data_IF_815805429959
#
_entry.id   IF_815805429959
#
_cell.length_a   1.000
_cell.length_b   1.000
_cell.length_c   1.000
_cell.angle_alpha   90.00
_cell.angle_beta   90.00
_cell.angle_gamma   90.00
#
_symmetry.space_group_name_H-M   'P 1'
#
loop_
_entity.id
_entity.type
_entity.pdbx_description
1 polymer ?
#
# COMPACT_ATOMS: atom_id res chain seq x y z
N UNK A 1 15.21 25.07 4.86
CA UNK A 1 14.20 24.55 4.40
C UNK A 1 13.31 23.93 5.81
N UNK A 2 12.18 24.62 6.48
CA UNK A 2 11.06 24.31 7.51
C UNK A 2 10.76 23.09 7.37
N UNK A 3 11.46 21.94 7.86
CA UNK A 3 10.85 20.36 8.08
C UNK A 3 9.26 21.21 8.63
N UNK A 4 7.91 20.10 7.80
CA UNK A 4 6.76 20.60 8.20
C UNK A 4 6.75 20.75 9.84
N UNK A 5 5.44 21.22 10.57
CA UNK A 5 4.50 21.30 11.55
C UNK A 5 4.21 20.38 11.83
N UNK A 6 4.21 18.97 12.38
CA UNK A 6 3.76 17.96 12.26
C UNK A 6 2.38 18.11 13.49
N UNK A 7 1.05 17.92 13.13
CA UNK A 7 0.19 17.83 14.05
C UNK A 7 -1.04 18.84 13.70
N UNK A 8 -2.59 17.97 13.35
CA UNK A 8 -2.88 16.67 14.01
C UNK A 8 -3.49 15.82 13.62
N UNK A 9 -3.52 14.08 13.91
CA UNK A 9 -4.55 13.65 13.94
C UNK A 9 -5.61 13.84 15.35
N UNK A 10 -6.91 13.44 14.80
CA UNK A 10 -7.72 14.07 16.00
C UNK A 10 -9.11 14.49 15.08
N UNK A 11 -9.98 15.34 15.94
CA UNK A 11 -10.70 16.11 15.68
C UNK A 11 -10.20 17.90 15.47
N UNK A 12 -10.26 18.33 14.37
CA UNK A 12 -10.10 19.64 14.14
C UNK A 12 -11.27 20.66 14.37
N UNK A 13 -10.75 21.72 15.56
CA UNK A 13 -11.91 22.89 15.73
C UNK A 13 -12.56 23.23 14.18
N UNK A 14 -13.83 23.19 14.30
CA UNK A 14 -14.88 23.61 13.58
C UNK A 14 -13.95 24.93 12.07
N UNK A 15 -13.49 24.57 11.03
CA UNK A 15 -13.04 25.85 10.20
C UNK A 15 -14.42 26.36 9.65
N UNK A 16 -13.64 27.77 9.95
CA UNK A 16 -14.31 29.01 9.93
C UNK A 16 -15.16 28.49 8.12
N UNK A 17 -16.38 29.03 7.95
CA UNK A 17 -17.28 29.30 6.55
C UNK A 17 -16.53 30.18 5.56
N UNK A 18 -15.98 29.53 4.32
CA UNK A 18 -15.48 30.11 3.54
C UNK A 18 -13.41 30.44 3.86
N UNK A 19 -13.32 29.72 4.77
CA UNK A 19 -11.76 29.23 4.54
C UNK A 19 -11.26 27.94 3.65
N UNK A 20 -10.27 27.46 3.39
CA UNK A 20 -9.33 26.55 2.34
C UNK A 20 -9.70 25.24 3.28
N UNK A 21 -9.47 25.90 4.53
CA UNK A 21 -10.02 24.41 5.43
C UNK A 21 -11.38 23.96 5.99
N UNK A 22 -12.29 24.84 5.44
CA UNK A 22 -13.73 24.45 5.88
C UNK A 22 -14.06 24.01 4.26
N UNK A 23 -13.94 24.12 3.08
CA UNK A 23 -13.39 23.96 1.80
C UNK A 23 -13.19 22.41 1.74
N UNK A 24 -11.91 22.03 2.40
CA UNK A 24 -11.10 21.00 2.60
C UNK A 24 -12.37 19.58 3.37
N UNK A 25 -12.45 20.33 4.33
CA UNK A 25 -13.83 19.39 5.42
C UNK A 25 -15.11 18.97 4.80
N UNK A 26 -15.31 19.92 3.77
CA UNK A 26 -16.35 19.66 2.90
C UNK A 26 -16.27 18.44 2.00
N UNK A 27 -15.38 18.63 1.68
CA UNK A 27 -14.42 18.04 0.43
C UNK A 27 -14.68 16.85 1.18
N UNK A 28 -14.14 15.83 2.15
CA UNK A 28 -13.93 15.07 2.90
C UNK A 28 -15.15 14.49 3.82
N UNK A 29 -16.39 15.32 3.68
CA UNK A 29 -17.48 14.82 3.90
C UNK A 29 -18.10 14.14 2.91
N UNK A 30 -18.09 14.72 2.31
CA UNK A 30 -19.11 14.63 0.70
C UNK A 30 -18.13 13.38 0.15
N UNK A 31 -16.69 13.02 -0.20
CA UNK A 31 -16.41 11.78 -0.07
C UNK A 31 -16.44 10.33 0.93
N UNK A 32 -16.58 10.86 2.18
CA UNK A 32 -16.83 10.28 2.98
C UNK A 32 -18.63 9.39 3.25
N UNK A 33 -19.25 10.47 2.85
CA UNK A 33 -20.97 10.34 2.44
C UNK A 33 -20.92 8.67 1.39
N UNK A 34 -20.11 9.20 0.67
CA UNK A 34 -19.94 8.60 -0.71
C UNK A 34 -19.67 7.26 -0.44
N UNK A 35 -18.25 6.91 0.06
CA UNK A 35 -17.92 5.95 0.20
C UNK A 35 -18.86 4.54 1.63
N UNK A 36 -19.69 5.96 2.53
CA UNK A 36 -20.87 5.26 3.46
C UNK A 36 -21.84 4.68 2.66
N UNK A 37 -22.22 5.09 1.01
CA UNK A 37 -23.33 4.91 0.49
C UNK A 37 -23.07 3.74 -0.56
N UNK A 38 -21.67 3.55 -0.55
CA UNK A 38 -20.82 1.95 -1.76
C UNK A 38 -20.97 1.26 -0.73
N UNK A 39 -21.15 1.47 0.59
CA UNK A 39 -21.19 0.48 1.63
C UNK A 39 -22.47 -0.17 1.73
N UNK A 40 -23.70 0.70 2.13
CA UNK A 40 -24.73 0.52 2.47
C UNK A 40 -25.36 -0.27 0.51
N UNK A 41 -25.14 -0.12 -0.08
CA UNK A 41 -25.40 -0.81 -1.28
C UNK A 41 -25.10 -1.73 -1.45
N UNK A 42 -23.88 -2.07 -1.13
CA UNK A 42 -22.80 -3.41 -1.02
C UNK A 42 -23.86 -4.05 -0.13
N UNK A 43 -23.95 -3.60 1.33
CA UNK A 43 -24.40 -4.34 1.99
C UNK A 43 -25.94 -4.49 1.44
N UNK A 44 -26.76 -4.22 1.20
CA UNK A 44 -28.47 -3.91 0.80
C UNK A 44 -27.83 -4.38 -0.15
N UNK A 45 -27.04 -5.42 -1.10
CA UNK A 45 -26.69 -5.89 -2.41
C UNK A 45 -27.81 -5.63 -3.34
N UNK A 46 -28.03 -3.99 -3.38
CA UNK A 46 -28.03 -3.17 -4.31
C UNK A 46 -27.22 -2.57 -5.58
N UNK A 47 -26.56 -3.57 -6.03
CA UNK A 47 -25.57 -3.42 -7.39
C UNK A 47 -25.56 -4.65 -8.27
N UNK A 48 -25.15 -4.60 -9.45
CA UNK A 48 -24.74 -5.10 -10.48
C UNK A 48 -23.52 -5.23 -10.83
N UNK A 49 -22.74 -6.23 -11.64
CA UNK A 49 -21.77 -6.63 -11.28
C UNK A 49 -21.87 -7.03 -12.91
N UNK A 50 -21.56 -6.13 -13.72
CA UNK A 50 -20.94 -7.02 -15.54
C UNK A 50 -19.48 -7.36 -15.52
N UNK A 51 -19.44 -7.91 -16.63
CA UNK A 51 -18.05 -7.83 -16.87
C UNK A 51 -17.65 -7.53 -18.42
N UNK A 52 -16.64 -6.27 -18.60
CA UNK A 52 -16.59 -5.46 -19.19
C UNK A 52 -16.37 -6.18 -20.83
N UNK A 53 -16.45 -6.19 -21.70
CA UNK A 53 -15.72 -6.71 -22.82
C UNK A 53 -14.05 -6.01 -23.20
N UNK A 54 -12.89 -6.54 -22.41
CA UNK A 54 -11.74 -6.16 -22.38
C UNK A 54 -10.87 -6.78 -22.22
N UNK A 55 -9.91 -7.29 -22.53
CA UNK A 55 -9.10 -7.91 -21.75
C UNK A 55 -8.10 -6.34 -21.37
N UNK A 56 -6.99 -6.46 -20.45
CA UNK A 56 -6.42 -5.25 -20.25
C UNK A 56 -5.49 -5.42 -21.45
N UNK A 57 -5.41 -4.47 -22.31
CA UNK A 57 -4.42 -4.37 -23.65
C UNK A 57 -3.40 -3.97 -23.06
N UNK A 58 -2.21 -4.20 -24.05
CA UNK A 58 -1.18 -3.35 -23.73
C UNK A 58 -1.06 -1.95 -23.27
N UNK A 59 -0.07 -1.38 -22.58
CA UNK A 59 -0.42 -0.17 -22.64
C UNK A 59 -0.09 0.70 -24.09
N UNK A 60 -0.28 2.04 -23.56
CA UNK A 60 -0.04 3.13 -25.01
C UNK A 60 1.53 2.87 -25.57
N UNK A 61 1.75 1.96 -25.36
CA UNK A 61 3.81 1.79 -25.75
C UNK A 61 3.81 0.43 -26.46
N UNK A 62 2.49 -0.38 -26.28
CA UNK A 62 2.65 -1.65 -26.69
C UNK A 62 2.94 -2.70 -25.60
N UNK A 63 3.64 -2.50 -24.19
CA UNK A 63 4.19 -3.30 -23.36
C UNK A 63 2.89 -4.05 -22.80
N UNK A 64 2.44 -5.69 -22.51
CA UNK A 64 2.07 -6.11 -22.03
C UNK A 64 2.74 -5.82 -20.65
N UNK A 65 1.94 -5.34 -19.73
CA UNK A 65 2.20 -5.09 -18.30
C UNK A 65 2.32 -6.60 -17.78
N UNK A 66 3.43 -6.48 -17.96
CA UNK A 66 3.68 -8.64 -17.47
C UNK A 66 5.02 -8.55 -17.85
N UNK A 67 6.18 -8.46 -16.67
CA UNK A 67 7.25 -9.17 -16.51
C UNK A 67 7.10 -10.08 -16.22
N UNK A 68 7.87 -11.37 -16.49
CA UNK A 68 7.70 -12.43 -16.64
C UNK A 68 7.66 -13.34 -14.99
N UNK A 69 7.18 -12.79 -14.19
CA UNK A 69 7.13 -13.08 -12.56
C UNK A 69 5.66 -13.61 -12.25
N UNK A 70 5.90 -15.09 -12.05
CA UNK A 70 4.65 -16.14 -12.17
C UNK A 70 3.47 -15.80 -11.71
N UNK A 71 3.41 -14.73 -10.45
CA UNK A 71 2.42 -14.62 -10.00
C UNK A 71 1.40 -13.49 -10.77
N UNK A 72 2.05 -12.20 -11.74
CA UNK A 72 1.18 -11.63 -11.82
C UNK A 72 0.34 -11.80 -13.58
N UNK A 73 0.95 -12.80 -14.42
CA UNK A 73 0.01 -12.97 -15.65
C UNK A 73 -0.65 -13.92 -15.69
N UNK A 74 -1.39 -14.38 -14.26
CA UNK A 74 -2.36 -14.55 -14.34
C UNK A 74 -3.39 -13.77 -13.86
N UNK A 75 -3.21 -12.62 -13.41
CA UNK A 75 -4.06 -11.65 -13.09
C UNK A 75 -3.99 -10.74 -14.11
N UNK A 76 -3.15 -10.82 -14.85
CA UNK A 76 -3.09 -10.03 -15.94
C UNK A 76 -4.39 -10.34 -17.39
N UNK A 77 -4.33 -11.58 -17.31
CA UNK A 77 -6.13 -12.09 -18.59
C UNK A 77 -6.94 -11.83 -17.56
N UNK A 78 -7.58 -11.72 -16.35
CA UNK A 78 -8.88 -11.70 -15.96
C UNK A 78 -9.68 -10.49 -16.60
N UNK A 79 -10.77 -10.69 -17.16
CA UNK A 79 -11.86 -9.31 -18.04
C UNK A 79 -12.01 -8.64 -16.38
N UNK A 80 -11.76 -7.25 -17.24
CA UNK A 80 -12.31 -6.37 -16.36
C UNK A 80 -13.73 -6.06 -16.09
N UNK A 81 -14.24 -5.51 -14.33
CA UNK A 81 -15.49 -5.78 -14.31
C UNK A 81 -15.97 -4.49 -14.05
N UNK A 82 -17.08 -4.21 -13.99
CA UNK A 82 -17.94 -2.73 -13.61
C UNK A 82 -18.61 -3.01 -12.03
N UNK A 83 -19.16 -2.41 -11.57
CA UNK A 83 -20.20 -2.37 -10.69
C UNK A 83 -20.98 -0.88 -10.72
N UNK A 84 -22.09 -1.62 -11.14
CA UNK A 84 -23.25 -0.65 -11.33
C UNK A 84 -24.07 -0.47 -10.08
N UNK A 85 -24.31 0.75 -9.88
CA UNK A 85 -25.43 0.99 -8.46
C UNK A 85 -26.32 1.27 -8.73
N UNK A 86 -27.38 1.54 -9.79
CA UNK A 86 -28.36 1.96 -10.65
C UNK A 86 -29.81 1.80 -9.68
N UNK A 87 -29.45 0.37 -8.90
CA UNK A 87 -30.54 -0.46 -8.05
C UNK A 87 -30.60 0.55 -6.25
N UNK A 88 -29.58 1.43 -6.74
CA UNK A 88 -29.19 2.13 -4.97
C UNK A 88 -29.67 3.84 -5.01
N UNK A 89 -30.80 3.64 -4.54
CA UNK A 89 -32.05 5.23 -4.95
C UNK A 89 -31.89 6.32 -3.73
N UNK A 90 -30.76 6.00 -2.28
CA UNK A 90 -30.48 6.96 -1.13
C UNK A 90 -29.29 7.87 -1.52
N UNK A 91 -28.56 7.59 -2.80
CA UNK A 91 -27.85 8.36 -2.79
C UNK A 91 -27.20 8.07 -4.50
N UNK A 92 -26.85 8.89 -5.22
CA UNK A 92 -26.97 8.90 -6.70
C UNK A 92 -24.89 8.60 -6.74
N UNK A 93 -24.95 7.56 -6.53
CA UNK A 93 -23.47 6.84 -7.08
C UNK A 93 -22.66 6.42 -8.47
N UNK A 94 -22.00 6.63 -8.45
CA UNK A 94 -21.19 6.51 -9.73
C UNK A 94 -20.52 4.97 -9.98
N UNK A 95 -20.71 4.77 -11.24
CA UNK A 95 -20.08 2.86 -11.09
C UNK A 95 -19.02 3.24 -11.08
N UNK A 96 -18.79 1.93 -10.40
CA UNK A 96 -16.76 1.64 -10.39
C UNK A 96 -16.66 1.06 -12.02
N UNK A 97 -15.63 1.29 -12.41
CA UNK A 97 -15.11 0.56 -13.38
C UNK A 97 -14.11 -0.05 -13.60
N UNK A 98 -13.97 -0.62 -14.93
CA UNK A 98 -12.38 -1.35 -14.84
C UNK A 98 -11.54 -1.90 -13.86
N UNK A 99 -12.48 -2.15 -13.28
CA UNK A 99 -11.43 -3.20 -11.35
C UNK A 99 -11.77 -4.78 -11.79
N UNK A 100 -10.71 -4.85 -11.35
CA UNK A 100 -10.24 -6.52 -11.63
C UNK A 100 -11.26 -7.13 -10.09
N UNK A 101 -12.36 -8.38 -10.94
CA UNK A 101 -13.02 -9.09 -9.90
C UNK A 101 -12.99 -10.25 -10.39
N UNK A 102 -12.76 -11.31 -8.82
CA UNK A 102 -12.71 -12.36 -8.90
C UNK A 102 -14.29 -13.15 -8.19
N UNK A 103 -15.26 -13.24 -8.67
CA UNK A 103 -16.34 -14.18 -8.00
C UNK A 103 -16.78 -15.36 -8.87
N UNK A 104 -16.09 -16.45 -8.51
CA UNK A 104 -16.33 -17.57 -7.95
C UNK A 104 -17.63 -17.96 -8.13
N UNK A 105 -18.57 -19.02 -8.96
CA UNK A 105 -19.92 -19.71 -8.83
C UNK A 105 -20.84 -19.96 -7.60
N UNK A 106 -21.27 -19.11 -7.24
CA UNK A 106 -21.91 -19.54 -6.08
C UNK A 106 -21.48 -18.19 -5.01
N UNK A 107 -21.00 -17.50 -5.42
CA UNK A 107 -20.22 -16.34 -4.88
C UNK A 107 -19.02 -16.66 -3.42
N UNK A 108 -19.01 -18.30 -3.21
CA UNK A 108 -18.24 -18.15 -1.93
C UNK A 108 -16.98 -17.85 -2.46
N UNK A 109 -15.91 -17.70 -1.34
CA UNK A 109 -14.63 -17.46 -1.72
C UNK A 109 -14.08 -18.67 -1.00
N UNK A 110 -12.78 -19.62 -1.07
CA UNK A 110 -12.52 -20.23 -0.23
C UNK A 110 -11.69 -19.40 1.24
N UNK A 111 -11.56 -19.79 2.20
CA UNK A 111 -10.89 -19.42 2.95
C UNK A 111 -9.63 -18.66 3.19
N UNK A 112 -9.12 -19.08 2.53
CA UNK A 112 -7.30 -18.66 2.08
C UNK A 112 -6.86 -17.56 1.16
N UNK A 113 -8.25 -17.38 0.63
CA UNK A 113 -8.42 -16.20 -0.17
C UNK A 113 -9.26 -14.69 0.45
N UNK A 114 -9.62 -15.47 1.56
CA UNK A 114 -10.51 -14.30 2.48
C UNK A 114 -9.50 -14.18 3.39
N UNK A 115 -8.27 -14.94 3.76
CA UNK A 115 -7.64 -14.42 4.56
C UNK A 115 -6.31 -13.72 4.15
N UNK A 116 -6.18 -13.81 3.07
CA UNK A 116 -4.87 -13.01 2.45
C UNK A 116 -5.45 -11.79 1.95
N UNK A 117 -7.29 -11.29 1.51
CA UNK A 117 -7.70 -10.30 1.75
C UNK A 117 -7.72 -9.03 2.55
N UNK A 118 -8.11 -10.11 3.63
CA UNK A 118 -7.92 -9.31 4.84
C UNK A 118 -6.44 -9.20 5.49
N UNK A 119 -5.71 -10.16 5.21
CA UNK A 119 -4.27 -9.19 5.44
C UNK A 119 -3.53 -8.67 4.72
N UNK A 120 -4.08 -8.67 3.24
CA UNK A 120 -3.94 -6.98 2.93
C UNK A 120 -4.23 -5.96 3.57
N UNK A 121 -5.28 -5.95 3.69
CA UNK A 121 -6.04 -4.61 4.61
C UNK A 121 -5.68 -4.59 6.10
N UNK A 122 -5.23 -5.46 6.91
CA UNK A 122 -4.48 -5.48 8.06
C UNK A 122 -3.01 -4.85 7.91
N UNK A 123 -1.92 -5.04 6.44
CA UNK A 123 -1.05 -4.36 6.26
C UNK A 123 -1.04 -3.24 5.70
N UNK A 124 -2.67 -2.62 4.95
CA UNK A 124 -2.51 -1.33 4.18
C UNK A 124 -2.54 0.04 5.24
N UNK A 125 -2.01 0.60 5.81
CA UNK A 125 -1.80 1.45 6.70
C UNK A 125 -3.15 2.14 6.65
N UNK A 126 -3.69 3.01 5.10
CA UNK A 126 -5.05 3.66 4.62
C UNK A 126 -6.05 3.17 4.84
N UNK A 127 -6.12 1.58 5.25
CA UNK A 127 -7.39 0.53 5.33
C UNK A 127 -7.13 0.46 7.10
N UNK A 128 -6.06 0.66 7.60
CA UNK A 128 -6.28 0.48 8.83
C UNK A 128 -7.01 1.66 9.52
N UNK A 129 -6.32 2.90 9.14
CA UNK A 129 -6.48 4.40 9.78
C UNK A 129 -7.98 4.56 9.06
N UNK A 130 -8.51 4.24 8.14
CA UNK A 130 -10.01 4.59 7.38
C UNK A 130 -10.91 3.43 7.19
N UNK A 131 -10.32 2.26 7.74
CA UNK A 131 -11.37 1.74 8.69
C UNK A 131 -12.19 0.82 6.89
N UNK A 132 -13.32 0.18 7.37
CA UNK A 132 -13.85 -0.41 6.25
C UNK A 132 -14.42 0.68 5.08
N UNK A 133 -14.48 1.61 5.03
CA UNK A 133 -14.74 2.72 4.33
C UNK A 133 -13.74 2.39 3.11
N UNK A 134 -12.53 2.66 3.66
CA UNK A 134 -11.31 2.92 2.79
C UNK A 134 -11.15 1.52 2.10
N UNK A 135 -11.78 0.45 2.18
CA UNK A 135 -11.93 -0.71 1.47
C UNK A 135 -13.17 -0.46 0.22
N UNK A 136 -13.86 0.24 0.23
CA UNK A 136 -14.97 0.98 -0.62
C UNK A 136 -14.39 1.09 -2.25
N UNK A 137 -13.47 1.49 -2.05
CA UNK A 137 -12.83 2.22 -3.41
C UNK A 137 -11.31 2.10 -3.45
N UNK A 138 -10.40 2.67 -4.30
CA UNK A 138 -9.14 2.76 -4.68
C UNK A 138 -8.52 1.13 -4.73
N UNK A 139 -7.35 1.45 -4.14
CA UNK A 139 -6.43 0.24 -4.24
C UNK A 139 -6.82 -0.93 -3.78
N UNK A 140 -7.95 -0.84 -2.61
CA UNK A 140 -8.39 -2.04 -1.94
C UNK A 140 -10.23 -2.40 -2.40
N UNK A 141 -10.61 -1.94 -3.32
CA UNK A 141 -11.95 -2.38 -4.20
C UNK A 141 -11.83 -3.68 -4.53
N UNK A 142 -10.42 -4.04 -5.04
CA UNK A 142 -10.34 -5.55 -5.73
C UNK A 142 -10.85 -6.80 -4.41
N UNK A 143 -10.27 -6.51 -3.53
CA UNK A 143 -10.12 -7.48 -2.72
C UNK A 143 -11.90 -7.08 -1.32
N UNK A 144 -12.33 -6.10 -1.93
CA UNK A 144 -13.15 -5.73 -0.74
C UNK A 144 -14.42 -6.03 -1.47
N UNK A 145 -14.41 -6.40 -2.51
CA UNK A 145 -15.83 -6.62 -3.63
C UNK A 145 -15.86 -8.33 -3.18
N UNK A 146 -15.00 -9.04 -3.41
CA UNK A 146 -15.29 -10.62 -3.40
C UNK A 146 -15.63 -10.89 -1.82
N UNK A 147 -15.22 -10.24 -0.61
CA UNK A 147 -15.75 -10.43 0.60
C UNK A 147 -17.05 -10.34 0.67
N UNK A 148 -17.43 -9.46 0.12
CA UNK A 148 -19.19 -8.85 -0.20
C UNK A 148 -19.94 -10.19 -0.71
N UNK A 149 -19.33 -10.17 -1.91
CA UNK A 149 -20.25 -11.64 -1.88
C UNK A 149 -20.23 -12.52 -1.46
N UNK A 150 -18.95 -13.05 -0.59
CA UNK A 150 -18.76 -14.33 0.18
C UNK A 150 -19.58 -13.84 1.20
N UNK A 151 -20.05 -12.83 1.69
CA UNK A 151 -20.74 -12.33 2.78
C UNK A 151 -22.26 -12.59 2.36
N UNK A 152 -22.53 -12.28 1.47
CA UNK A 152 -24.05 -12.24 0.76
C UNK A 152 -24.40 -13.52 0.33
N UNK A 153 -23.37 -14.98 0.00
CA UNK A 153 -23.76 -16.19 0.09
C UNK A 153 -23.74 -16.90 1.43
N UNK A 154 -22.94 -16.66 2.36
CA UNK A 154 -22.87 -17.22 3.50
C UNK A 154 -23.20 -16.42 4.53
N UNK A 155 -22.96 -15.16 4.54
CA UNK A 155 -23.18 -14.37 6.16
C UNK A 155 -21.85 -13.97 6.62
N UNK A 156 -20.76 -14.48 6.00
CA UNK A 156 -19.23 -14.42 6.90
C UNK A 156 -18.44 -13.71 5.69
N UNK A 157 -17.50 -12.94 5.99
CA UNK A 157 -16.79 -11.78 5.22
C UNK A 157 -15.51 -12.74 5.59
N UNK A 158 -14.91 -13.73 6.41
CA UNK A 158 -13.66 -14.20 6.77
C UNK A 158 -13.10 -13.53 7.90
N UNK A 159 -13.86 -12.44 8.78
CA UNK A 159 -13.67 -11.49 9.91
C UNK A 159 -14.55 -11.34 10.62
N UNK A 160 -14.47 -12.11 11.86
CA UNK A 160 -15.48 -11.75 12.66
C UNK A 160 -15.64 -10.45 13.28
N UNK A 161 -15.16 -9.37 13.21
CA UNK A 161 -15.35 -7.83 13.31
C UNK A 161 -15.96 -7.26 12.24
N UNK A 162 -15.96 -7.73 10.92
CA UNK A 162 -16.99 -6.89 10.17
C UNK A 162 -17.98 -8.14 10.05
N UNK A 163 -18.11 -9.12 10.27
CA UNK A 163 -19.33 -9.54 10.43
C UNK A 163 -20.27 -8.79 11.62
N UNK A 164 -19.52 -8.53 12.60
CA UNK A 164 -20.47 -7.97 13.66
C UNK A 164 -20.88 -6.68 13.27
N UNK A 165 -19.92 -6.04 12.55
CA UNK A 165 -20.29 -4.85 12.03
C UNK A 165 -21.23 -4.70 11.40
N UNK A 166 -21.27 -5.55 10.02
CA UNK A 166 -22.31 -5.66 8.83
C UNK A 166 -23.90 -6.21 9.79
N UNK A 167 -23.73 -7.43 10.59
CA UNK A 167 -24.68 -7.44 11.46
C UNK A 167 -25.15 -6.97 11.51
N UNK A 168 -25.00 -5.88 12.87
CA UNK A 168 -24.92 -4.49 13.67
C UNK A 168 -25.82 -3.55 12.37
N UNK A 169 -24.70 -3.19 11.55
CA UNK A 169 -25.46 -1.82 10.21
C UNK A 169 -27.23 -2.54 9.76
N UNK A 170 -26.87 -3.62 9.35
CA UNK A 170 -28.04 -3.94 9.04
C UNK A 170 -29.74 -4.10 9.98
N UNK A 171 -29.25 -4.47 11.13
CA UNK A 171 -30.17 -4.32 11.80
C UNK A 171 -30.50 -2.85 12.61
N UNK A 172 -29.40 -2.29 12.44
CA UNK A 172 -29.71 -0.72 13.08
C UNK A 172 -30.10 0.41 12.34
N UNK A 173 -30.82 -0.10 10.93
CA UNK A 173 -30.82 0.83 10.13
C UNK A 173 -29.68 1.41 9.44
N UNK A 174 -28.04 1.09 9.31
CA UNK A 174 -26.78 1.91 8.49
C UNK A 174 -26.92 2.79 9.56
N UNK A 175 -26.66 3.10 10.81
CA UNK A 175 -26.21 4.39 11.21
C UNK A 175 -24.81 5.06 11.21
N UNK A 176 -24.63 5.89 10.71
CA UNK A 176 -23.31 6.72 9.94
C UNK A 176 -22.64 6.50 11.76
N UNK A 177 -22.77 6.49 13.24
CA UNK A 177 -22.41 6.87 14.30
C UNK A 177 -21.62 5.91 14.44
N UNK A 178 -22.04 4.39 13.94
CA UNK A 178 -21.50 3.02 14.46
C UNK A 178 -19.86 2.24 13.69
N UNK A 179 -20.48 3.80 12.36
CA UNK A 179 -18.82 3.34 11.13
C UNK A 179 -17.71 3.83 11.35
N UNK A 180 -16.46 3.43 11.99
CA UNK A 180 -15.19 4.79 12.15
C UNK A 180 -14.99 5.48 10.71
N UNK A 181 -14.86 7.00 11.52
CA UNK A 181 -14.66 7.95 9.99
C UNK A 181 -13.37 7.84 9.97
N UNK A 182 -13.41 7.78 8.38
CA UNK A 182 -12.45 7.42 7.55
C UNK A 182 -11.18 8.33 7.67
N UNK A 183 -11.26 9.55 8.48
CA UNK A 183 -10.23 10.73 8.13
C UNK A 183 -9.96 11.01 9.66
N UNK A 184 -10.82 10.71 10.45
CA UNK A 184 -10.20 10.60 12.08
C UNK A 184 -8.68 10.13 12.51
N UNK A 185 -8.62 9.29 11.90
CA UNK A 185 -7.29 8.01 12.28
C UNK A 185 -6.14 8.54 11.23
N UNK A 186 -6.40 9.19 10.08
CA UNK A 186 -5.29 9.30 9.27
C UNK A 186 -4.50 10.81 9.23
N UNK A 187 -3.23 10.58 8.30
CA UNK A 187 -2.20 11.97 8.68
C UNK A 187 -2.72 13.47 8.81
N UNK A 188 -4.24 13.39 8.05
CA UNK A 188 -4.56 14.94 8.07
C UNK A 188 -5.82 15.35 8.90
N UNK A 189 -6.76 14.04 9.87
CA UNK A 189 -7.57 13.89 10.28
C UNK A 189 -8.73 14.10 10.08
N UNK A 190 -9.75 14.16 10.41
CA UNK A 190 -11.45 15.19 10.63
C UNK A 190 -11.66 16.18 10.63
N UNK A 191 -12.00 17.00 9.23
CA UNK A 191 -12.55 18.34 9.58
C UNK A 191 -13.48 18.80 9.28
N UNK A 192 -14.57 17.82 9.72
CA UNK A 192 -15.97 18.04 10.14
C UNK A 192 -16.21 17.85 11.38
N UNK A 193 -16.18 18.87 12.17
CA UNK A 193 -16.65 18.80 13.42
C UNK A 193 -18.09 18.72 13.62
N UNK A 194 -18.84 18.29 13.27
CA UNK A 194 -19.94 17.47 12.81
C UNK A 194 -20.12 16.52 12.15
N UNK A 195 -19.35 16.17 12.07
CA UNK A 195 -18.87 14.09 11.13
C UNK A 195 -19.93 13.16 12.20
N UNK A 196 -20.82 12.70 11.31
CA UNK A 196 -21.38 11.64 12.06
C UNK A 196 -21.34 10.12 11.77
N UNK A 197 -19.66 10.54 11.74
CA UNK A 197 -18.94 9.26 12.09
C UNK A 197 -18.62 8.99 13.58
N UNK A 198 -18.14 7.63 13.44
CA UNK A 198 -17.42 7.13 14.85
C UNK A 198 -15.66 7.71 15.27
N UNK A 199 -15.72 8.64 16.45
CA UNK A 199 -14.59 9.32 16.41
C UNK A 199 -14.16 8.14 17.57
N UNK A 200 -13.42 7.51 17.33
CA UNK A 200 -12.93 6.51 18.30
C UNK A 200 -11.10 6.65 18.60
N UNK A 201 -10.79 7.91 19.70
CA UNK A 201 -9.62 8.00 19.56
C UNK A 201 -8.59 6.84 20.06
N UNK A 202 -9.32 6.09 21.00
CA UNK A 202 -8.63 5.21 21.91
C UNK A 202 -7.75 3.80 20.57
N UNK A 203 -9.12 3.41 19.54
CA UNK A 203 -8.37 3.05 18.75
C UNK A 203 -7.53 3.58 17.90
N UNK A 204 -7.91 5.01 17.10
CA UNK A 204 -7.12 5.68 16.09
C UNK A 204 -5.33 5.45 16.67
N UNK A 205 -5.12 5.79 17.78
CA UNK A 205 -3.57 6.05 18.52
C UNK A 205 -3.00 4.76 18.49
N UNK A 206 -4.05 3.84 18.95
CA UNK A 206 -3.64 1.97 19.17
C UNK A 206 -2.81 1.69 17.04
N UNK A 207 -3.82 2.12 16.45
CA UNK A 207 -3.61 1.67 15.14
C UNK A 207 -2.52 2.32 14.46
N UNK A 208 -2.69 3.81 14.92
CA UNK A 208 -1.12 4.68 14.15
C UNK A 208 0.26 3.73 15.19
N UNK A 209 0.17 3.73 16.43
CA UNK A 209 1.15 3.26 17.16
C UNK A 209 1.74 1.80 16.16
N UNK A 210 0.82 1.32 16.36
CA UNK A 210 0.85 -0.26 15.53
C UNK A 210 1.72 -0.43 13.92
N UNK A 211 1.30 0.78 13.52
CA UNK A 211 1.62 1.35 12.07
C UNK A 211 3.41 1.93 12.25
N UNK A 212 3.43 2.92 13.06
CA UNK A 212 4.95 3.20 13.26
C UNK A 212 5.79 2.02 13.70
N UNK A 213 5.32 1.23 14.62
CA UNK A 213 6.00 0.17 15.15
C UNK A 213 6.46 -0.66 14.09
N UNK A 214 5.17 -1.06 13.21
CA UNK A 214 5.57 -1.81 12.09
C UNK A 214 6.87 -1.39 11.24
N UNK A 215 6.92 0.31 10.98
CA UNK A 215 7.62 0.91 10.18
C UNK A 215 8.92 1.34 10.46
N UNK A 216 9.18 1.19 11.89
CA UNK A 216 10.37 1.28 12.64
C UNK A 216 11.10 -0.37 12.49
N UNK A 217 10.34 -0.97 12.60
CA UNK A 217 10.89 -2.62 12.52
C UNK A 217 11.04 -2.75 10.88
N UNK A 218 10.95 -1.87 9.80
CA UNK A 218 12.00 -1.57 8.67
C UNK A 218 13.25 -1.38 8.24
N UNK A 219 13.79 -0.50 9.35
CA UNK A 219 14.92 0.07 9.78
C UNK A 219 15.61 -0.42 10.86
N UNK A 220 14.81 -1.86 11.06
CA UNK A 220 15.86 -2.81 12.36
C UNK A 220 16.98 -4.20 10.92
N UNK A 221 16.52 -3.33 9.83
CA UNK A 221 16.96 -4.65 8.65
C UNK A 221 18.61 -3.88 8.73
N UNK A 222 19.35 -3.21 9.35
CA UNK A 222 20.74 -2.42 9.21
C UNK A 222 21.25 -3.89 8.89
N UNK A 223 20.87 -4.63 8.70
CA UNK A 223 21.55 -6.88 8.49
C UNK A 223 20.84 -7.12 7.62
N UNK A 224 20.31 -6.55 6.78
CA UNK A 224 19.38 -7.36 5.27
C UNK A 224 19.41 -6.57 4.44
N UNK A 225 19.87 -6.67 3.04
CA UNK A 225 19.23 -6.13 1.55
C UNK A 225 17.59 -5.85 1.75
N UNK A 226 17.60 -4.59 1.22
CA UNK A 226 16.24 -4.70 0.49
C UNK A 226 15.98 -5.20 -0.70
N UNK A 227 14.70 -5.86 -0.89
CA UNK A 227 14.88 -6.40 -2.15
C UNK A 227 15.52 -5.77 -3.78
N UNK A 228 14.89 -4.30 -3.69
CA UNK A 228 15.63 -3.62 -4.62
C UNK A 228 17.11 -4.01 -4.54
N UNK A 229 17.36 -3.64 -3.53
CA UNK A 229 18.87 -3.53 -3.49
C UNK A 229 19.58 -4.89 -3.94
N UNK A 230 19.47 -6.53 -3.34
CA UNK A 230 19.62 -7.31 -3.66
C UNK A 230 19.85 -7.78 -5.22
N UNK A 231 18.26 -7.51 -5.64
CA UNK A 231 18.14 -7.10 -7.67
C UNK A 231 19.25 -6.53 -8.20
N UNK A 232 19.32 -4.87 -7.63
CA UNK A 232 20.42 -4.20 -8.56
C UNK A 232 22.33 -4.87 -7.92
N UNK A 233 22.27 -5.62 -6.77
CA UNK A 233 23.43 -6.13 -6.54
C UNK A 233 23.99 -7.45 -7.65
N UNK A 234 22.69 -8.21 -7.87
CA UNK A 234 22.66 -9.47 -9.02
C UNK A 234 22.80 -8.75 -10.25
N UNK A 235 22.17 -7.74 -10.57
CA UNK A 235 22.76 -7.04 -11.97
C UNK A 235 23.69 -6.67 -12.21
N UNK A 236 24.60 -5.79 -11.26
CA UNK A 236 25.58 -5.42 -11.47
C UNK A 236 26.57 -6.57 -11.09
N UNK A 237 26.74 -7.61 -10.81
CA UNK A 237 27.87 -8.20 -10.47
C UNK A 237 27.31 -9.29 -12.13
N UNK A 238 26.13 -9.82 -12.50
CA UNK A 238 25.71 -10.16 -13.73
C UNK A 238 26.51 -9.20 -14.96
N UNK A 239 26.41 -8.09 -14.95
CA UNK A 239 26.70 -7.11 -15.89
C UNK A 239 28.51 -7.17 -15.98
N UNK A 240 28.91 -7.18 -15.14
CA UNK A 240 30.48 -7.06 -14.95
C UNK A 240 31.10 -8.67 -15.09
N UNK A 241 30.24 -9.82 -14.89
CA UNK A 241 30.98 -10.44 -15.30
C UNK A 241 30.47 -11.64 -16.56
N UNK A 242 29.34 -11.40 -17.28
CA UNK A 242 28.73 -11.46 -18.33
C UNK A 242 29.15 -10.95 -19.63
N UNK A 243 29.65 -9.57 -19.64
CA UNK A 243 29.60 -8.56 -20.46
C UNK A 243 28.42 -8.58 -20.99
N UNK A 244 28.72 -7.81 -22.14
CA UNK A 244 27.54 -7.16 -23.16
C UNK A 244 27.03 -8.36 -24.03
N UNK A 245 27.92 -9.17 -24.29
CA UNK A 245 27.96 -9.96 -25.45
C UNK A 245 27.55 -11.61 -25.04
N UNK A 246 27.97 -11.83 -23.61
CA UNK A 246 26.95 -12.94 -23.33
C UNK A 246 25.93 -13.52 -23.99
N UNK A 247 25.60 -14.88 -23.87
CA UNK A 247 24.45 -15.12 -24.33
C UNK A 247 23.47 -15.69 -22.93
N UNK A 248 22.31 -15.35 -23.54
CA UNK A 248 20.77 -16.18 -22.51
C UNK A 248 21.51 -17.38 -21.33
N UNK A 249 22.11 -18.49 -22.16
CA UNK A 249 22.73 -19.39 -21.45
C UNK A 249 23.41 -19.41 -20.22
N UNK A 250 24.65 -18.38 -20.86
CA UNK A 250 25.89 -18.08 -20.22
C UNK A 250 25.18 -17.03 -19.06
N UNK A 251 24.61 -16.49 -19.50
CA UNK A 251 23.84 -15.81 -18.26
C UNK A 251 23.12 -15.83 -17.36
N UNK A 252 22.29 -17.19 -17.85
CA UNK A 252 21.23 -17.95 -16.85
C UNK A 252 22.58 -18.92 -15.41
N UNK A 253 23.19 -19.22 -15.94
CA UNK A 253 24.30 -19.79 -15.30
C UNK A 253 24.94 -19.06 -14.21
N UNK A 254 25.39 -18.32 -14.89
CA UNK A 254 25.76 -17.08 -13.85
C UNK A 254 25.09 -16.40 -12.86
N UNK A 255 23.73 -16.55 -13.15
CA UNK A 255 22.55 -16.11 -12.30
C UNK A 255 22.41 -16.90 -10.86
N UNK A 256 22.73 -18.46 -11.37
CA UNK A 256 22.20 -18.67 -10.34
C UNK A 256 23.61 -19.12 -9.12
N UNK A 257 25.04 -18.43 -9.57
CA UNK A 257 26.05 -18.78 -8.99
C UNK A 257 26.44 -17.24 -8.43
N UNK A 258 25.27 -15.77 -9.30
CA UNK A 258 25.26 -14.88 -8.51
C UNK A 258 23.94 -15.05 -7.19
N UNK A 259 23.16 -16.00 -7.16
CA UNK A 259 22.27 -15.92 -6.30
C UNK A 259 22.89 -16.32 -5.16
N UNK A 260 24.08 -17.44 -5.23
CA UNK A 260 24.19 -18.04 -3.55
C UNK A 260 25.18 -17.24 -3.13
N UNK A 261 25.86 -16.17 -4.17
CA UNK A 261 26.93 -15.34 -3.50
C UNK A 261 26.25 -14.37 -2.72
N UNK A 262 25.18 -14.24 -3.05
CA UNK A 262 24.43 -12.73 -2.28
C UNK A 262 24.11 -13.14 -1.24
N UNK A 263 23.48 -14.47 -1.19
CA UNK A 263 22.60 -15.15 0.29
C UNK A 263 23.50 -14.47 1.28
N UNK A 264 25.17 -14.58 1.42
CA UNK A 264 25.17 -14.12 2.41
C UNK A 264 25.68 -12.57 2.92
N UNK A 265 25.04 -12.02 2.09
CA UNK A 265 25.20 -10.63 2.06
C UNK A 265 24.34 -9.76 3.58
N UNK A 266 24.81 -9.43 4.14
CA UNK A 266 24.11 -8.52 5.03
C UNK A 266 23.62 -7.13 4.88
N UNK A 267 24.53 -6.30 4.20
CA UNK A 267 24.64 -5.34 3.22
C UNK A 267 24.92 -4.78 2.50
N UNK A 268 24.47 -3.69 1.36
CA UNK A 268 25.81 -3.01 0.71
C UNK A 268 25.92 -1.48 0.94
N UNK A 269 27.09 -1.10 0.09
CA UNK A 269 26.75 0.34 0.04
C UNK A 269 25.97 0.85 -1.20
N UNK A 270 25.12 1.73 -0.19
CA UNK A 270 24.49 2.44 -1.01
C UNK A 270 25.07 3.03 -2.42
N UNK A 271 25.90 3.52 -2.88
CA UNK A 271 26.38 3.95 -3.90
C UNK A 271 26.09 3.00 -5.03
N UNK A 272 25.41 3.03 -6.02
CA UNK A 272 24.59 2.15 -7.63
C UNK A 272 26.20 1.51 -7.86
N UNK A 273 27.28 2.15 -7.76
CA UNK A 273 28.10 1.77 -8.89
C UNK A 273 29.33 0.92 -7.95
N UNK A 274 28.76 1.00 -6.76
CA UNK A 274 30.03 0.13 -6.13
C UNK A 274 29.48 -1.10 -5.44
N UNK A 275 28.30 -0.93 -4.76
CA UNK A 275 27.51 -1.95 -4.12
C UNK A 275 28.26 -3.16 -3.47
N UNK A 276 29.03 -2.39 -2.75
CA UNK A 276 30.47 -3.66 -2.01
C UNK A 276 29.52 -4.01 -1.02
N UNK A 277 29.41 -5.54 -0.46
CA UNK A 277 29.04 -6.31 0.58
C UNK A 277 29.71 -6.11 1.99
N UNK A 278 28.77 -6.16 2.51
CA UNK A 278 29.07 -6.31 4.36
C UNK A 278 28.45 -7.89 4.16
N UNK A 279 29.38 -8.52 4.50
CA UNK A 279 29.34 -10.31 4.60
C UNK A 279 28.95 -10.67 5.67
N UNK A 280 28.37 -12.08 6.28
CA UNK A 280 28.28 -12.37 7.29
C UNK A 280 29.45 -13.01 7.95
N UNK A 281 30.29 -13.31 7.45
CA UNK A 281 31.92 -13.49 7.66
C UNK A 281 32.35 -12.71 8.54
N UNK A 282 32.12 -11.30 7.81
CA UNK A 282 32.81 -10.15 8.45
C UNK A 282 31.90 -10.11 9.89
N UNK A 283 32.52 -10.26 11.25
CA UNK A 283 32.85 -9.76 12.59
C UNK A 283 32.11 -8.28 12.38
N UNK A 284 33.23 -7.20 11.90
CA UNK A 284 32.79 -5.93 11.72
C UNK A 284 32.61 -5.28 10.97
N UNK A 285 31.60 -4.09 10.74
CA UNK A 285 30.89 -4.21 9.13
C UNK A 285 31.76 -3.28 8.57
N UNK A 286 32.21 -2.99 7.08
CA UNK A 286 33.62 -2.41 6.43
C UNK A 286 32.62 -1.24 6.03
N UNK A 287 31.27 -0.71 6.30
CA UNK A 287 30.49 0.28 6.20
C UNK A 287 30.21 1.24 6.74
N UNK A 288 30.21 2.49 6.97
CA UNK A 288 30.21 3.41 7.24
C UNK A 288 28.38 4.09 7.16
N UNK A 289 28.07 4.41 8.04
CA UNK A 289 26.40 5.28 8.31
C UNK A 289 26.61 6.67 8.10
N UNK A 290 25.87 7.06 7.47
CA UNK A 290 25.18 8.20 6.78
C UNK A 290 25.15 9.12 8.00
N UNK A 291 25.40 10.15 8.26
CA UNK A 291 26.39 10.57 9.53
C UNK A 291 24.59 11.62 9.56
N UNK A 292 23.68 11.59 8.74
CA UNK A 292 22.18 12.67 9.20
C UNK A 292 21.30 11.30 9.14
N UNK A 293 20.85 10.38 8.60
CA UNK A 293 20.22 9.57 8.63
C UNK A 293 20.23 7.81 9.48
N UNK A 294 21.70 8.04 9.11
CA UNK A 294 22.15 6.42 10.30
C UNK A 294 21.55 5.11 9.63
N UNK A 295 20.88 4.94 8.58
CA UNK A 295 20.35 4.00 7.78
C UNK A 295 20.92 3.16 6.73
N UNK A 296 21.52 4.52 6.14
CA UNK A 296 22.48 4.26 4.50
C UNK A 296 23.70 4.04 4.72
N UNK A 297 24.06 3.52 4.25
CA UNK A 297 25.71 2.54 4.22
C UNK A 297 26.41 3.14 3.17
N UNK A 298 27.22 2.84 3.20
CA UNK A 298 28.94 3.83 2.79
C UNK A 298 29.88 3.03 2.81
N UNK A 299 31.20 2.55 1.92
CA UNK A 299 31.82 2.09 1.94
C UNK A 299 33.35 3.27 2.34
N UNK A 300 33.08 4.06 1.53
CA UNK A 300 33.70 5.55 1.91
C UNK A 300 33.03 6.90 1.89
N UNK A 301 33.34 8.25 1.99
CA UNK A 301 33.06 9.30 2.15
C UNK A 301 33.17 9.55 0.45
N UNK A 302 34.11 9.32 -0.62
CA UNK A 302 33.99 9.44 -1.71
C UNK A 302 32.52 8.64 -2.14
N UNK A 303 32.26 7.23 -2.02
CA UNK A 303 30.74 7.17 -2.35
C UNK A 303 29.67 7.50 -2.07
N UNK A 304 29.81 7.81 -0.48
CA UNK A 304 28.55 9.08 -0.01
C UNK A 304 28.59 10.15 -1.33
N UNK A 305 29.56 11.02 -1.46
CA UNK A 305 29.29 11.78 -2.43
C UNK A 305 28.73 12.17 -3.41
N UNK A 306 29.53 10.59 -4.19
CA UNK A 306 29.22 10.29 -5.78
C UNK A 306 27.92 10.01 -5.57
N UNK A 307 27.00 9.37 -4.37
CA UNK A 307 25.61 9.01 -4.48
C UNK A 307 24.69 10.11 -3.87
N UNK A 308 25.28 11.29 -3.35
CA UNK A 308 24.51 12.12 -2.86
C UNK A 308 23.55 13.03 -3.60
N UNK A 309 23.82 13.13 -4.89
CA UNK A 309 22.57 14.13 -5.87
C UNK A 309 21.05 12.65 -5.75
N UNK A 310 20.97 11.30 -5.46
CA UNK A 310 20.10 10.43 -5.75
C UNK A 310 20.17 10.33 -4.08
N UNK A 311 20.60 10.09 -3.33
CA UNK A 311 20.42 9.89 -1.40
C UNK A 311 20.22 11.34 -1.14
N UNK A 312 19.83 12.41 -1.61
CA UNK A 312 19.20 13.48 -1.50
C UNK A 312 18.01 13.74 -1.88
N UNK A 313 17.89 13.60 -2.99
CA UNK A 313 16.71 13.29 -3.85
C UNK A 313 15.30 12.32 -3.06
N UNK A 314 15.87 10.80 -2.28
CA UNK A 314 15.29 10.40 -1.35
C UNK A 314 15.31 11.40 0.15
N UNK A 315 14.58 11.41 1.01
CA UNK A 315 14.72 12.30 2.17
C UNK A 315 16.14 11.28 3.12
N UNK A 316 17.04 12.04 2.87
CA UNK A 316 18.23 11.87 3.84
C UNK A 316 17.49 12.75 5.41
N UNK A 317 16.53 12.11 6.32
CA UNK A 317 16.65 12.61 7.66
C UNK A 317 16.70 11.35 8.83
N UNK A 318 16.34 11.90 9.58
CA UNK A 318 16.22 11.17 10.86
C UNK A 318 15.59 9.64 10.96
N UNK A 319 15.18 8.80 11.24
CA UNK A 319 14.42 7.57 11.07
C UNK A 319 12.89 8.01 11.62
N UNK A 320 13.51 8.79 12.64
CA UNK A 320 11.40 8.95 13.32
C UNK A 320 10.76 10.14 12.42
N UNK A 321 11.83 10.68 11.73
CA UNK A 321 11.10 11.69 10.72
C UNK A 321 10.82 10.98 9.43
N UNK A 322 11.34 10.02 9.21
CA UNK A 322 10.64 9.50 8.15
C UNK A 322 10.11 7.53 8.25
N UNK A 323 9.96 7.25 9.43
CA UNK A 323 9.05 6.57 9.55
C UNK A 323 7.56 7.77 9.83
N UNK A 324 7.38 8.60 10.49
CA UNK A 324 5.92 9.50 10.16
C UNK A 324 5.51 9.67 9.41
N UNK A 325 6.57 10.21 8.45
CA UNK A 325 6.31 10.70 6.92
C UNK A 325 5.35 9.50 6.23
N UNK A 326 3.85 10.10 5.84
CA UNK A 326 3.22 8.90 5.33
C UNK A 326 3.32 8.63 3.90
N UNK A 327 3.73 9.64 3.27
CA UNK A 327 4.35 9.66 1.62
C UNK A 327 5.54 8.91 1.20
N UNK A 328 6.16 8.78 2.16
CA UNK A 328 7.74 7.65 1.68
C UNK A 328 6.85 6.22 2.12
N UNK A 329 5.51 5.72 2.51
CA UNK A 329 5.59 4.36 2.00
C UNK A 329 4.84 4.12 1.64
N UNK A 330 4.54 2.96 0.45
CA UNK A 330 3.63 2.77 -0.13
C UNK A 330 2.54 1.96 1.04
N UNK A 331 0.68 2.10 0.70
CA UNK A 331 -0.09 1.72 1.20
C UNK A 331 0.30 0.05 2.03
N UNK A 332 0.64 -0.73 2.23
CA UNK A 332 0.91 -2.04 2.33
C UNK A 332 2.06 -1.63 3.50
N UNK A 333 2.78 -0.68 3.81
CA UNK A 333 3.98 -0.60 4.67
C UNK A 333 5.35 -0.66 4.04
N UNK A 334 5.42 -0.59 2.89
CA UNK A 334 6.84 -0.74 2.53
C UNK A 334 7.10 0.49 2.42
N UNK A 335 8.51 0.89 2.28
CA UNK A 335 9.20 2.19 1.77
C UNK A 335 9.32 2.57 0.73
N UNK A 336 8.87 3.42 -0.35
CA UNK A 336 8.82 3.37 -1.52
C UNK A 336 10.56 3.54 -2.01
N UNK A 337 10.74 2.94 -3.16
CA UNK A 337 11.86 2.89 -3.18
C UNK A 337 12.88 1.81 -2.41
N UNK A 338 12.09 1.01 -2.23
CA UNK A 338 12.71 -0.82 -1.84
C UNK A 338 11.70 -1.64 -2.07
N UNK A 339 10.54 -1.61 -2.89
CA UNK A 339 10.29 -2.62 -3.51
C UNK A 339 10.86 -3.67 -4.53
N UNK A 340 10.53 -4.34 -4.77
CA UNK A 340 11.48 -5.43 -5.77
C UNK A 340 11.06 -4.97 -7.16
N UNK A 341 9.64 -4.64 -7.03
CA UNK A 341 9.00 -4.05 -8.33
C UNK A 341 8.70 -2.14 -7.86
N UNK A 342 9.33 -1.53 -9.21
CA UNK A 342 8.50 -0.18 -9.35
C UNK A 342 7.05 -0.48 -9.43
N UNK A 343 6.37 -0.01 -8.11
CA UNK A 343 4.87 0.42 -8.39
C UNK A 343 4.84 1.40 -8.08
N UNK A 344 4.09 1.95 -9.73
CA UNK A 344 3.28 2.94 -9.49
C UNK A 344 2.18 3.10 -8.83
N UNK A 345 2.11 3.56 -7.33
CA UNK A 345 1.41 3.67 -6.21
C UNK A 345 0.63 4.95 -6.93
N UNK A 346 -0.15 5.32 -8.16
CA UNK A 346 -0.79 6.51 -8.27
C UNK A 346 -0.14 8.01 -7.86
N UNK A 347 0.57 8.45 -8.79
CA UNK A 347 0.50 9.78 -8.84
C UNK A 347 -0.81 10.10 -9.36
N UNK A 348 -2.20 10.51 -8.91
CA UNK A 348 -2.89 11.00 -9.53
C UNK A 348 -2.90 12.30 -9.92
#
# INVERSE_FOLDING_TARGET
MSAPKITPRGIHQNPRPGTTDFEFGQKQAAQQLIYYHTLCAALQKKFSVSVSKGFAGPDANGRLVGDPGITLGVLARRPLSDINFSEYTDFALESIRKFKLEIRPGGLAPQEDLEIWHDMFKNNFETREGNVLSCTHGSCASEFWPIIHNYHACGDTGDPGWNKLFNRLKSEGYPKSIIPCRYFGAHTGCWDGKCPFLHDKKSAVANREAILKARRKTFDYKHKPTPQQSSARIRLLLNRRAGPSASFEEREALMTQIHKEVKGDRAYCANPECMNPWTKDQITSPLKNCSRCKFVLYCSSQCQKKDWPRHKAGPCAPIEVLVENDDLWSPIGTRKGTEFFKTNWGGV
#
